data_IF_026493227155
#
_entry.id   IF_026493227155
#
_cell.length_a   1.000
_cell.length_b   1.000
_cell.length_c   1.000
_cell.angle_alpha   90.00
_cell.angle_beta   90.00
_cell.angle_gamma   90.00
#
_symmetry.space_group_name_H-M   'P 1'
#
loop_
_entity.id
_entity.type
_entity.pdbx_description
1 polymer ?
#
# COMPACT_ATOMS: atom_id res chain seq x y z
N UNK A 1 6.63 -43.77 17.58
CA UNK A 1 7.93 -43.22 16.45
C UNK A 1 7.22 -41.56 16.41
N UNK A 2 7.91 -40.79 16.49
CA UNK A 2 7.55 -39.15 16.30
C UNK A 2 7.60 -38.50 14.81
N UNK A 3 7.34 -38.33 13.95
CA UNK A 3 7.18 -37.30 13.14
C UNK A 3 7.38 -36.32 12.80
N UNK A 4 9.04 -35.91 12.93
CA UNK A 4 9.46 -34.27 12.78
C UNK A 4 9.84 -33.66 11.81
N UNK A 5 8.08 -32.81 11.88
CA UNK A 5 8.01 -31.72 10.32
C UNK A 5 8.90 -30.59 10.93
N UNK A 6 10.20 -30.53 10.53
CA UNK A 6 10.83 -29.33 10.32
C UNK A 6 10.26 -28.12 9.59
N UNK A 7 9.56 -27.51 10.00
CA UNK A 7 9.16 -26.63 9.22
C UNK A 7 10.11 -25.66 8.58
N UNK A 8 10.39 -25.35 7.43
CA UNK A 8 11.72 -24.37 7.25
C UNK A 8 10.67 -23.17 7.51
N UNK A 9 11.74 -21.74 7.36
CA UNK A 9 11.50 -20.62 7.91
C UNK A 9 10.44 -20.39 6.40
N UNK A 10 9.23 -19.57 6.54
CA UNK A 10 8.44 -19.23 5.33
C UNK A 10 8.82 -17.90 4.80
N UNK A 11 9.40 -17.78 4.07
CA UNK A 11 10.18 -17.14 3.10
C UNK A 11 8.79 -15.84 2.51
N UNK A 12 8.91 -15.22 3.47
CA UNK A 12 7.76 -13.53 2.93
C UNK A 12 8.17 -12.58 1.82
N UNK A 13 7.35 -12.85 0.75
CA UNK A 13 8.01 -12.12 -0.15
C UNK A 13 8.92 -10.56 0.32
N UNK A 14 8.10 -10.12 1.36
CA UNK A 14 8.44 -8.93 1.87
C UNK A 14 10.38 -8.86 1.92
N UNK A 15 10.66 -10.43 2.52
CA UNK A 15 11.99 -10.11 2.52
C UNK A 15 13.04 -10.16 1.28
N UNK A 16 12.46 -10.18 -0.13
CA UNK A 16 13.08 -10.34 -1.27
C UNK A 16 13.08 -8.71 -1.11
N UNK A 17 12.09 -7.98 -1.31
CA UNK A 17 12.17 -6.28 -1.82
C UNK A 17 13.04 -6.04 -0.66
N UNK A 18 13.53 -6.10 0.72
CA UNK A 18 14.18 -5.67 1.73
C UNK A 18 15.72 -6.18 1.36
N UNK A 19 15.98 -7.30 0.39
CA UNK A 19 17.21 -7.33 0.08
C UNK A 19 17.38 -6.49 -1.43
N UNK A 20 16.41 -6.17 -1.99
CA UNK A 20 16.57 -5.74 -3.09
C UNK A 20 17.14 -3.96 -2.79
N UNK A 21 16.80 -3.58 -2.25
CA UNK A 21 16.79 -2.35 -1.37
C UNK A 21 18.58 -2.34 -0.68
N UNK A 22 18.63 -3.27 -0.22
CA UNK A 22 19.46 -3.05 0.49
C UNK A 22 20.87 -3.33 -0.01
N UNK A 23 20.60 -4.41 -1.60
CA UNK A 23 21.57 -4.26 -2.80
C UNK A 23 22.18 -2.56 -3.43
N UNK A 24 20.61 -2.35 -3.76
CA UNK A 24 20.87 -0.72 -4.28
C UNK A 24 21.51 0.02 -3.15
N UNK A 25 21.15 0.27 -1.74
CA UNK A 25 22.02 1.26 -0.67
C UNK A 25 23.65 0.61 -1.18
N UNK A 26 24.22 -1.31 -0.74
CA UNK A 26 25.23 -1.41 -1.13
C UNK A 26 26.28 -0.95 -2.51
N UNK A 27 25.40 -0.79 -3.67
CA UNK A 27 25.89 -0.77 -4.57
C UNK A 27 26.48 0.97 -4.50
N UNK A 28 25.34 1.79 -4.32
CA UNK A 28 25.31 3.35 -3.80
C UNK A 28 26.39 3.59 -3.02
N UNK A 29 26.80 2.65 -1.88
CA UNK A 29 27.72 2.88 -0.73
C UNK A 29 29.19 2.39 -1.56
N UNK A 30 29.09 0.92 -2.25
CA UNK A 30 30.08 0.75 -3.05
C UNK A 30 30.96 1.49 -3.76
N UNK A 31 30.10 2.30 -4.28
CA UNK A 31 30.29 3.52 -5.80
C UNK A 31 31.10 4.76 -5.03
N UNK A 32 31.33 4.86 -3.43
CA UNK A 32 32.03 6.31 -3.14
C UNK A 32 33.06 6.22 -2.42
N UNK A 33 34.11 6.74 -2.82
CA UNK A 33 35.64 7.05 -1.72
C UNK A 33 34.86 7.46 -0.62
N UNK A 34 34.85 6.47 0.13
CA UNK A 34 34.66 7.05 1.56
C UNK A 34 35.98 7.43 2.09
N UNK A 35 36.37 8.69 1.40
CA UNK A 35 37.39 9.11 1.72
C UNK A 35 37.54 9.51 3.78
N UNK A 36 38.28 9.09 4.26
CA UNK A 36 38.47 9.42 5.90
C UNK A 36 38.89 10.67 5.63
N UNK A 37 37.89 11.81 6.44
CA UNK A 37 37.86 13.14 6.94
C UNK A 37 39.71 13.31 7.00
N UNK A 38 40.39 13.91 6.47
CA UNK A 38 41.83 14.37 6.74
C UNK A 38 42.31 15.62 7.89
N UNK A 39 43.08 15.54 7.98
CA UNK A 39 42.90 16.46 9.33
C UNK A 39 43.00 17.46 9.12
N UNK A 40 42.09 18.74 9.09
CA UNK A 40 41.85 20.00 9.30
C UNK A 40 43.68 20.61 9.13
N UNK A 41 44.19 21.06 7.98
CA UNK A 41 45.42 22.03 7.79
C UNK A 41 45.67 23.22 7.47
N UNK A 42 46.35 23.84 7.60
CA UNK A 42 46.60 25.33 7.11
C UNK A 42 47.02 25.83 5.71
N UNK A 43 47.14 26.47 5.20
CA UNK A 43 47.76 26.93 3.96
C UNK A 43 49.19 27.12 4.13
N UNK A 44 49.25 27.24 5.43
CA UNK A 44 50.83 27.79 5.90
C UNK A 44 51.71 25.79 6.12
N UNK A 45 51.21 25.08 5.71
CA UNK A 45 51.51 23.86 6.08
C UNK A 45 51.57 23.09 4.83
N UNK A 46 50.39 23.69 3.72
CA UNK A 46 50.83 23.58 2.25
C UNK A 46 52.18 24.14 1.42
N UNK A 47 52.96 25.40 1.94
CA UNK A 47 53.56 26.27 1.69
C UNK A 47 54.90 25.25 2.36
N UNK A 48 55.36 24.97 3.74
CA UNK A 48 56.43 24.12 3.97
C UNK A 48 56.36 22.90 3.40
N UNK A 49 54.83 22.12 2.72
CA UNK A 49 55.21 20.73 2.09
C UNK A 49 56.00 21.22 0.70
N UNK A 50 55.66 22.30 0.03
CA UNK A 50 55.85 22.73 -1.38
C UNK A 50 57.32 22.68 -1.38
N UNK A 51 57.66 23.65 -0.54
CA UNK A 51 59.32 24.01 0.03
C UNK A 51 60.20 23.12 0.07
N UNK A 52 59.80 22.19 1.15
CA UNK A 52 60.67 20.52 0.45
C UNK A 52 60.56 20.02 -1.23
N UNK A 53 59.49 20.31 -1.72
CA UNK A 53 59.31 19.51 -3.22
C UNK A 53 58.70 18.66 -2.99
N UNK A 54 57.90 17.88 -2.31
CA UNK A 54 57.12 16.59 -1.77
C UNK A 54 55.83 16.70 -2.53
N UNK A 55 55.45 18.28 -3.12
CA UNK A 55 53.92 17.94 -3.48
C UNK A 55 53.77 17.84 -4.99
N UNK A 56 52.91 17.01 -5.33
CA UNK A 56 52.78 16.50 -6.66
C UNK A 56 51.60 17.08 -7.78
N UNK A 57 50.59 17.42 -6.77
CA UNK A 57 49.57 18.00 -7.66
C UNK A 57 48.76 18.92 -6.59
N UNK A 58 47.49 19.46 -6.94
CA UNK A 58 46.66 20.25 -5.84
C UNK A 58 45.23 19.73 -6.47
N UNK A 59 44.07 19.19 -5.43
CA UNK A 59 43.26 19.46 -6.46
C UNK A 59 41.72 20.12 -5.30
N UNK A 60 41.49 21.23 -6.18
CA UNK A 60 39.62 21.68 -5.63
C UNK A 60 39.11 21.15 -5.66
N UNK A 61 37.94 20.58 -4.52
CA UNK A 61 36.84 20.40 -4.83
C UNK A 61 36.07 21.28 -4.45
N UNK A 62 34.70 20.98 -4.70
CA UNK A 62 34.03 21.98 -4.91
C UNK A 62 33.91 23.51 -4.06
N UNK A 63 35.04 23.98 -4.68
CA UNK A 63 35.48 25.21 -4.55
C UNK A 63 35.42 25.33 -2.68
N UNK A 64 35.02 24.65 -1.95
CA UNK A 64 35.62 24.84 -0.40
C UNK A 64 36.85 24.15 0.24
N UNK A 65 37.80 23.13 -0.50
CA UNK A 65 38.35 22.72 0.09
C UNK A 65 39.71 22.22 -0.73
N UNK A 66 40.96 22.54 -0.85
CA UNK A 66 41.87 22.19 -1.93
C UNK A 66 42.77 20.36 -0.75
N UNK A 67 42.15 19.07 -1.64
CA UNK A 67 42.91 18.63 -1.95
C UNK A 67 45.03 18.34 -1.90
N UNK A 68 45.41 18.33 -1.17
CA UNK A 68 47.05 18.01 -1.90
C UNK A 68 47.83 16.71 -1.69
N UNK A 69 48.16 16.10 -2.80
CA UNK A 69 48.61 15.04 -2.86
C UNK A 69 50.30 15.18 -3.45
N UNK A 70 50.77 14.43 -2.41
CA UNK A 70 52.47 14.16 -2.01
C UNK A 70 52.91 13.31 -3.74
N UNK A 71 54.47 13.26 -3.72
CA UNK A 71 55.29 12.42 -4.74
C UNK A 71 55.22 11.33 -4.13
N UNK A 72 55.04 10.18 -5.07
CA UNK A 72 55.41 8.83 -4.47
C UNK A 72 56.86 8.41 -4.33
N UNK A 73 57.05 7.74 -2.70
CA UNK A 73 58.00 7.53 -2.01
C UNK A 73 58.37 8.28 -1.21
N UNK A 74 57.96 9.58 -1.27
CA UNK A 74 58.07 10.61 0.05
C UNK A 74 57.63 10.59 1.65
N UNK A 75 58.44 10.08 2.24
CA UNK A 75 58.27 9.89 4.23
C UNK A 75 56.78 11.03 4.48
N UNK A 76 56.05 11.05 4.80
CA UNK A 76 54.90 11.45 5.27
C UNK A 76 55.25 12.38 6.90
N UNK A 77 55.55 13.80 6.64
CA UNK A 77 56.03 14.29 7.67
C UNK A 77 54.85 14.66 8.92
N UNK A 78 54.76 13.73 9.93
CA UNK A 78 54.03 13.52 11.12
C UNK A 78 52.87 15.01 11.16
N UNK A 79 51.65 15.06 10.96
CA UNK A 79 50.77 16.62 11.21
C UNK A 79 51.08 17.26 12.77
N UNK A 80 51.05 18.67 12.61
CA UNK A 80 52.04 19.25 13.50
C UNK A 80 50.81 19.41 14.80
N UNK A 81 50.33 18.62 14.93
CA UNK A 81 49.51 18.18 15.62
C UNK A 81 48.41 16.77 16.09
N UNK A 82 49.59 16.35 15.87
CA UNK A 82 49.10 14.57 16.15
C UNK A 82 48.34 13.95 16.12
N UNK A 83 47.59 14.08 14.34
CA UNK A 83 46.91 13.36 13.71
C UNK A 83 47.39 11.76 13.02
N UNK A 84 46.46 11.06 13.74
CA UNK A 84 47.00 9.47 12.74
C UNK A 84 47.12 9.68 11.51
N UNK A 85 48.31 9.51 10.84
CA UNK A 85 48.27 9.30 9.28
C UNK A 85 47.60 8.01 9.33
N UNK A 86 46.29 7.94 7.86
CA UNK A 86 46.31 6.57 7.52
C UNK A 86 47.48 6.03 6.69
N UNK A 87 48.21 5.22 7.20
CA UNK A 87 49.30 4.68 6.59
C UNK A 87 49.05 4.08 5.42
N UNK A 88 47.89 3.24 4.56
CA UNK A 88 47.34 3.32 3.42
C UNK A 88 47.50 4.26 2.54
N UNK A 89 47.85 5.60 2.48
CA UNK A 89 47.94 6.73 1.66
C UNK A 89 49.39 6.80 1.57
N UNK A 90 50.54 5.62 1.62
CA UNK A 90 51.79 5.90 1.52
C UNK A 90 52.09 5.47 0.35
N UNK A 91 51.13 4.74 -0.62
CA UNK A 91 51.31 3.87 -1.90
C UNK A 91 50.66 4.50 -3.20
N UNK A 92 49.60 5.33 -2.79
CA UNK A 92 48.41 5.57 -3.90
C UNK A 92 48.42 7.38 -3.90
N UNK A 93 48.65 7.19 -5.51
CA UNK A 93 48.25 8.85 -5.79
C UNK A 93 46.38 9.31 -5.82
N UNK A 94 45.98 8.12 -5.61
CA UNK A 94 44.54 8.00 -5.40
C UNK A 94 43.92 8.94 -4.42
N UNK A 95 44.84 8.89 -2.63
CA UNK A 95 44.45 9.59 -1.96
C UNK A 95 45.46 10.61 -1.27
N UNK A 96 44.55 11.54 -1.06
CA UNK A 96 45.11 13.10 -0.65
C UNK A 96 45.64 12.66 0.82
N UNK A 97 47.29 13.75 0.49
CA UNK A 97 47.87 13.68 1.82
C UNK A 97 47.32 14.32 3.18
N UNK A 98 46.74 15.28 2.44
CA UNK A 98 46.00 16.45 3.69
C UNK A 98 44.78 17.32 2.72
N UNK A 99 44.43 18.13 3.76
CA UNK A 99 43.19 19.08 2.90
C UNK A 99 43.08 20.06 3.51
N UNK A 100 42.66 21.15 3.26
CA UNK A 100 42.66 22.13 4.39
C UNK A 100 41.41 23.01 2.94
N UNK A 101 40.54 24.16 4.20
CA UNK A 101 39.56 25.13 3.91
C UNK A 101 40.27 26.36 2.98
N UNK A 102 39.81 26.36 2.10
CA UNK A 102 39.91 27.79 1.10
C UNK A 102 38.54 28.77 1.36
N UNK A 103 38.66 30.06 1.28
CA UNK A 103 37.41 30.82 1.37
C UNK A 103 37.14 30.96 -0.20
N UNK A 104 37.46 31.80 -1.05
CA UNK A 104 37.37 31.43 -2.31
C UNK A 104 38.27 31.18 -3.22
N UNK A 105 38.07 30.74 -4.59
CA UNK A 105 38.90 30.12 -5.36
C UNK A 105 39.72 31.26 -6.04
N UNK A 106 39.33 32.54 -6.05
CA UNK A 106 40.14 33.49 -6.36
C UNK A 106 40.81 33.98 -5.75
N UNK A 107 40.65 34.16 -4.34
CA UNK A 107 41.73 34.49 -3.18
C UNK A 107 42.70 33.47 -3.09
N UNK A 108 42.32 32.08 -3.26
CA UNK A 108 43.43 31.11 -2.83
C UNK A 108 44.12 30.73 -4.10
N UNK A 109 43.47 31.17 -5.64
CA UNK A 109 44.38 31.63 -6.81
C UNK A 109 45.61 32.58 -6.91
N UNK A 110 45.66 33.68 -6.43
CA UNK A 110 46.11 35.16 -6.16
C UNK A 110 47.38 34.65 -4.77
N UNK A 111 46.88 34.06 -3.88
CA UNK A 111 47.78 33.72 -2.41
C UNK A 111 48.84 32.23 -3.37
N UNK A 112 48.05 31.27 -3.97
CA UNK A 112 49.33 30.60 -4.66
C UNK A 112 50.05 31.52 -5.53
N UNK A 113 49.91 32.80 -6.67
CA UNK A 113 50.25 33.17 -7.46
C UNK A 113 51.24 34.03 -6.74
N UNK A 114 50.59 34.74 -5.67
CA UNK A 114 51.89 35.56 -4.42
C UNK A 114 52.92 34.76 -4.23
N UNK A 115 52.74 33.34 -3.93
CA UNK A 115 53.81 32.15 -3.20
C UNK A 115 54.52 31.76 -4.64
N UNK A 116 54.51 31.87 -5.31
CA UNK A 116 54.98 31.31 -6.54
C UNK A 116 56.06 32.11 -6.96
N UNK A 117 55.34 33.76 -6.88
CA UNK A 117 56.50 34.52 -7.44
C UNK A 117 57.54 34.85 -6.01
N UNK A 118 57.15 34.90 -5.22
CA UNK A 118 57.95 34.71 -3.86
C UNK A 118 59.19 33.71 -3.81
N UNK A 119 59.10 33.25 -3.94
CA UNK A 119 59.89 31.52 -3.59
C UNK A 119 60.91 31.20 -5.25
N UNK A 120 60.65 31.98 -5.91
CA UNK A 120 61.31 31.70 -7.23
C UNK A 120 61.07 30.10 -7.67
N UNK A 121 60.79 29.31 -7.43
CA UNK A 121 60.73 27.93 -7.43
C UNK A 121 60.34 27.19 -8.64
N UNK A 122 60.80 26.61 -9.72
CA UNK A 122 60.68 25.82 -10.52
C UNK A 122 59.88 25.09 -11.05
N UNK A 123 59.31 24.52 -9.76
CA UNK A 123 57.95 23.56 -9.52
C UNK A 123 57.03 23.98 -9.34
N UNK A 124 55.71 24.44 -10.36
CA UNK A 124 54.90 24.97 -10.43
C UNK A 124 54.10 23.64 -10.54
N UNK A 125 53.35 23.83 -8.98
CA UNK A 125 52.27 22.35 -8.88
C UNK A 125 51.22 22.50 -9.95
N UNK A 126 50.69 21.71 -10.56
CA UNK A 126 49.14 21.48 -11.26
C UNK A 126 48.31 21.78 -10.39
N UNK A 127 47.17 22.24 -10.77
CA UNK A 127 45.79 22.60 -9.58
C UNK A 127 44.97 22.22 -10.76
N UNK A 128 44.03 20.94 -10.00
CA UNK A 128 43.28 20.58 -11.01
C UNK A 128 41.43 21.25 -10.17
N UNK A 129 40.51 21.42 -10.67
CA UNK A 129 39.06 21.36 -10.68
C UNK A 129 37.88 20.21 -10.35
N UNK A 130 37.75 20.06 -9.15
CA UNK A 130 36.83 18.54 -9.37
C UNK A 130 35.56 18.97 -8.62
N UNK A 131 34.29 18.49 -9.12
CA UNK A 131 33.09 18.57 -8.68
C UNK A 131 33.24 17.51 -8.10
N UNK A 132 33.01 17.23 -6.60
CA UNK A 132 32.65 15.90 -6.02
C UNK A 132 31.27 16.04 -5.70
N UNK A 133 30.30 15.00 -6.04
CA UNK A 133 29.05 14.57 -5.05
C UNK A 133 29.20 14.23 -3.37
N UNK A 134 28.26 15.03 -2.72
CA UNK A 134 28.63 14.86 -0.73
C UNK A 134 27.40 13.61 -1.03
N UNK A 135 28.31 12.34 -0.90
CA UNK A 135 27.31 11.20 -0.62
C UNK A 135 26.93 11.40 0.59
N UNK A 136 27.68 11.95 1.70
CA UNK A 136 27.21 11.55 3.04
C UNK A 136 25.78 12.72 3.29
N UNK A 137 25.91 13.81 2.93
CA UNK A 137 24.89 14.42 2.70
C UNK A 137 23.91 14.16 1.89
N UNK A 138 23.59 13.67 0.50
CA UNK A 138 22.97 12.49 -0.39
C UNK A 138 22.40 11.36 0.56
N UNK A 139 22.96 10.40 1.38
CA UNK A 139 22.36 9.43 2.45
C UNK A 139 21.90 10.15 3.84
N UNK A 140 22.14 11.08 4.50
CA UNK A 140 21.29 11.62 5.50
C UNK A 140 20.29 11.87 5.05
N UNK A 141 19.46 12.51 3.88
CA UNK A 141 18.56 13.52 3.09
C UNK A 141 17.93 11.62 2.78
N UNK A 142 18.48 10.76 2.49
CA UNK A 142 17.53 9.74 1.95
C UNK A 142 16.96 8.96 3.37
N UNK A 143 18.15 8.77 4.55
CA UNK A 143 17.82 8.20 5.25
C UNK A 143 16.80 8.60 6.70
N UNK A 144 16.65 10.07 6.39
CA UNK A 144 15.31 9.99 7.68
C UNK A 144 13.52 9.89 6.79
N UNK A 145 13.21 9.71 5.26
CA UNK A 145 12.10 9.35 5.22
C UNK A 145 12.12 7.88 5.07
N UNK A 146 13.56 7.27 4.91
CA UNK A 146 13.32 5.83 4.90
C UNK A 146 12.94 5.43 6.60
N UNK A 147 13.70 5.91 7.45
CA UNK A 147 13.43 5.55 9.13
C UNK A 147 12.13 5.78 9.30
N UNK A 148 11.47 7.02 8.86
CA UNK A 148 10.27 8.10 9.32
C UNK A 148 9.01 6.17 8.74
N UNK A 149 8.97 5.85 7.32
CA UNK A 149 8.47 4.29 7.32
C UNK A 149 8.84 3.68 7.81
N UNK A 150 9.90 3.32 8.42
CA UNK A 150 10.33 1.84 8.69
C UNK A 150 9.42 2.23 10.13
N UNK A 151 9.68 3.26 10.66
CA UNK A 151 8.79 3.80 12.28
C UNK A 151 7.18 3.56 12.44
N UNK A 152 6.38 4.08 11.18
CA UNK A 152 5.01 3.55 10.90
C UNK A 152 5.51 2.10 10.93
N UNK A 153 5.79 1.64 9.85
CA UNK A 153 5.81 0.09 9.77
C UNK A 153 5.45 -0.44 11.11
N UNK A 154 6.76 -0.13 11.90
CA UNK A 154 7.20 -1.01 13.39
C UNK A 154 6.04 -0.46 14.22
N UNK A 155 4.95 0.65 14.28
CA UNK A 155 3.86 1.18 14.97
C UNK A 155 2.71 0.16 14.29
N UNK A 156 2.28 -0.26 13.31
CA UNK A 156 1.57 -0.77 12.73
C UNK A 156 1.56 -2.05 13.47
N UNK A 157 2.27 -2.87 13.19
CA UNK A 157 2.76 -3.84 13.41
C UNK A 157 3.09 -4.13 14.81
N UNK A 158 3.60 -3.15 15.79
CA UNK A 158 3.26 -3.29 17.23
C UNK A 158 1.58 -3.24 17.58
N UNK A 159 0.84 -2.79 16.73
CA UNK A 159 -0.61 -2.28 17.09
C UNK A 159 -1.35 -3.96 16.59
N UNK A 160 -0.46 -4.50 15.85
CA UNK A 160 -1.33 -5.66 15.15
C UNK A 160 -0.93 -6.77 15.72
N UNK A 161 0.27 -6.64 16.32
CA UNK A 161 0.90 -7.87 17.25
C UNK A 161 0.25 -8.37 18.36
N UNK A 162 -0.42 -7.00 19.11
CA UNK A 162 -0.81 -7.53 20.98
C UNK A 162 -2.37 -7.75 20.94
N UNK A 163 -3.17 -8.31 20.16
CA UNK A 163 -4.48 -8.68 20.30
C UNK A 163 -4.64 -9.89 19.41
N UNK A 164 -4.30 -11.09 20.66
CA UNK A 164 -4.22 -12.23 20.27
C UNK A 164 -5.04 -13.21 19.55
N UNK A 165 -4.37 -14.22 18.69
CA UNK A 165 -5.30 -15.64 18.09
C UNK A 165 -4.55 -15.57 16.58
N UNK A 166 -4.61 -16.99 16.51
CA UNK A 166 -3.52 -17.08 15.05
C UNK A 166 -4.15 -16.85 13.68
N UNK A 167 -3.75 -15.99 12.49
CA UNK A 167 -4.30 -16.05 11.39
C UNK A 167 -3.10 -15.74 10.24
N UNK A 168 -2.49 -17.07 10.09
CA UNK A 168 -1.71 -16.48 8.71
C UNK A 168 -2.29 -15.69 7.64
N UNK A 169 -0.73 -15.44 6.71
CA UNK A 169 -1.68 -14.90 5.40
C UNK A 169 -2.69 -14.69 4.73
N UNK A 170 -3.61 -14.06 5.39
CA UNK A 170 -5.47 -14.67 5.08
C UNK A 170 -5.97 -12.81 4.99
N UNK A 171 -5.77 -12.03 5.84
CA UNK A 171 -6.23 -10.51 6.18
C UNK A 171 -6.70 -9.79 4.98
N UNK A 172 -6.19 -9.91 3.49
CA UNK A 172 -6.34 -8.93 2.61
C UNK A 172 -6.93 -9.69 1.67
N UNK A 173 -6.56 -11.11 1.19
CA UNK A 173 -7.00 -11.89 0.36
C UNK A 173 -8.70 -12.19 0.72
N UNK A 174 -9.39 -11.66 1.54
CA UNK A 174 -10.36 -12.48 2.29
C UNK A 174 -11.66 -11.07 1.88
N UNK A 175 -11.72 -10.58 0.51
CA UNK A 175 -12.22 -9.40 0.29
C UNK A 175 -13.50 -10.07 -0.32
N UNK A 176 -13.51 -11.34 -0.83
CA UNK A 176 -14.22 -11.92 -1.44
C UNK A 176 -15.44 -12.78 -0.58
N UNK A 177 -15.08 -13.35 0.71
CA UNK A 177 -15.49 -13.99 1.43
C UNK A 177 -16.56 -12.89 2.05
N UNK A 178 -17.71 -12.73 1.93
CA UNK A 178 -18.41 -11.19 3.03
C UNK A 178 -18.23 -12.15 4.17
N UNK A 179 -17.83 -11.39 4.92
CA UNK A 179 -17.96 -11.29 6.74
C UNK A 179 -19.36 -10.47 6.28
N UNK A 180 -20.49 -11.31 6.09
CA UNK A 180 -21.54 -10.99 6.94
C UNK A 180 -21.23 -11.71 8.41
N UNK A 181 -20.92 -10.85 9.23
CA UNK A 181 -21.44 -11.09 10.22
C UNK A 181 -22.73 -11.69 10.26
N UNK A 182 -23.22 -12.65 11.06
CA UNK A 182 -23.90 -13.93 11.20
C UNK A 182 -25.49 -12.58 11.57
N UNK A 183 -25.52 -11.80 10.88
CA UNK A 183 -26.81 -11.18 11.19
C UNK A 183 -27.61 -12.38 11.21
N UNK A 184 -28.34 -12.80 12.23
CA UNK A 184 -29.57 -13.30 12.25
C UNK A 184 -30.85 -12.70 11.97
N UNK A 185 -30.95 -12.77 10.93
CA UNK A 185 -31.75 -11.93 9.89
C UNK A 185 -33.06 -13.15 9.17
N UNK A 186 -32.41 -14.46 10.25
CA UNK A 186 -33.69 -15.34 10.49
C UNK A 186 -34.25 -14.85 11.79
N UNK A 187 -34.64 -13.90 11.80
CA UNK A 187 -35.88 -13.44 12.85
C UNK A 187 -37.17 -13.65 11.99
N UNK A 188 -37.82 -14.35 12.80
CA UNK A 188 -39.32 -14.70 12.60
C UNK A 188 -39.83 -13.49 12.89
N UNK A 189 -40.20 -12.52 12.08
CA UNK A 189 -40.87 -11.52 11.79
C UNK A 189 -42.19 -11.83 12.39
N UNK A 190 -42.77 -10.91 13.69
CA UNK A 190 -43.93 -11.20 14.69
C UNK A 190 -44.53 -9.95 13.99
N UNK A 191 -44.95 -9.16 12.62
CA UNK A 191 -45.23 -8.42 11.98
C UNK A 191 -46.64 -8.79 10.81
N UNK A 192 -48.14 -8.50 11.66
CA UNK A 192 -48.82 -9.56 10.93
C UNK A 192 -49.75 -8.66 9.38
N UNK A 193 -50.52 -8.69 9.18
CA UNK A 193 -51.44 -7.71 7.84
C UNK A 193 -52.39 -6.71 8.81
N UNK A 194 -52.18 -7.46 10.08
CA UNK A 194 -53.64 -6.57 11.22
C UNK A 194 -53.00 -5.49 11.62
N UNK A 195 -51.17 -5.40 11.37
CA UNK A 195 -50.43 -4.05 11.71
C UNK A 195 -50.13 -3.10 10.41
N UNK A 196 -50.95 -3.72 9.16
CA UNK A 196 -50.52 -2.76 8.66
C UNK A 196 -52.00 -2.07 8.30
N UNK A 197 -52.25 -0.97 8.21
CA UNK A 197 -53.38 0.14 7.82
C UNK A 197 -53.55 0.29 6.34
N UNK A 198 -55.06 0.07 6.01
CA UNK A 198 -55.42 0.47 5.04
C UNK A 198 -54.45 -0.54 3.49
N UNK A 199 -54.35 -0.24 2.43
CA UNK A 199 -53.95 -1.04 1.15
C UNK A 199 -54.53 -2.19 1.12
N UNK A 200 -55.90 -2.26 1.04
CA UNK A 200 -56.64 -3.29 1.07
C UNK A 200 -56.17 -4.19 -0.35
N UNK A 201 -56.11 -3.85 -1.61
CA UNK A 201 -56.43 -4.05 -2.95
C UNK A 201 -54.94 -4.49 -2.94
N UNK A 202 -53.84 -3.97 -2.65
CA UNK A 202 -52.09 -4.93 -2.33
C UNK A 202 -52.18 -6.10 -1.60
N UNK A 203 -52.80 -6.02 -0.27
CA UNK A 203 -52.75 -6.90 0.72
C UNK A 203 -53.76 -8.04 -0.16
N UNK A 204 -54.97 -8.11 -0.25
CA UNK A 204 -55.32 -9.11 -1.61
C UNK A 204 -54.36 -9.98 -2.03
N UNK A 205 -53.88 -9.20 -3.09
CA UNK A 205 -52.71 -9.53 -4.09
C UNK A 205 -51.52 -10.71 -3.09
N UNK A 206 -51.12 -10.40 -2.46
CA UNK A 206 -49.57 -10.51 -1.53
C UNK A 206 -50.23 -11.49 -0.69
N UNK A 207 -51.55 -12.16 -0.35
CA UNK A 207 -52.14 -12.76 0.44
C UNK A 207 -52.01 -14.04 -0.37
N UNK A 208 -52.32 -14.11 -1.67
CA UNK A 208 -51.90 -15.49 -2.29
C UNK A 208 -50.65 -16.12 -2.35
N UNK A 209 -49.52 -15.09 -2.49
CA UNK A 209 -48.21 -15.34 -2.18
C UNK A 209 -48.36 -16.14 -0.56
N UNK A 210 -48.83 -15.46 -0.04
CA UNK A 210 -48.56 -16.21 1.65
C UNK A 210 -49.25 -17.06 1.55
N UNK A 211 -50.50 -17.80 0.68
CA UNK A 211 -51.18 -18.93 0.76
C UNK A 211 -50.19 -20.24 0.04
N UNK A 212 -50.00 -19.66 -0.84
CA UNK A 212 -48.65 -20.61 -1.57
C UNK A 212 -47.61 -20.93 -0.64
N UNK A 213 -47.39 -19.89 0.23
CA UNK A 213 -45.92 -19.98 0.85
C UNK A 213 -46.05 -20.97 1.98
N UNK A 214 -47.55 -21.06 2.87
CA UNK A 214 -48.14 -22.07 3.39
C UNK A 214 -48.31 -23.40 2.99
N UNK A 215 -48.63 -23.18 1.83
CA UNK A 215 -49.67 -24.33 1.06
C UNK A 215 -48.82 -24.69 0.12
N UNK A 216 -47.80 -25.22 -0.23
CA UNK A 216 -47.07 -25.20 -1.75
C UNK A 216 -47.15 -26.19 -2.57
N UNK A 217 -47.26 -27.73 -1.66
CA UNK A 217 -47.74 -28.97 -2.36
C UNK A 217 -49.38 -28.70 -3.28
N UNK A 218 -50.24 -28.04 -2.54
CA UNK A 218 -51.61 -27.76 -3.28
C UNK A 218 -51.38 -27.15 -4.36
N UNK A 219 -50.72 -25.95 -4.34
CA UNK A 219 -50.77 -25.48 -5.45
C UNK A 219 -49.62 -25.86 -6.94
N UNK A 220 -48.96 -26.30 -6.47
CA UNK A 220 -47.88 -27.45 -7.16
C UNK A 220 -48.26 -28.64 -8.12
N UNK A 221 -49.49 -29.45 -6.80
CA UNK A 221 -50.18 -30.31 -7.61
C UNK A 221 -51.71 -30.22 -8.88
N UNK A 222 -51.53 -28.56 -8.44
CA UNK A 222 -52.57 -27.98 -9.81
C UNK A 222 -51.98 -27.51 -10.52
N UNK A 223 -50.69 -27.66 -10.58
CA UNK A 223 -49.55 -26.96 -12.09
C UNK A 223 -49.53 -25.61 -12.05
N UNK A 224 -49.46 -24.88 -11.09
CA UNK A 224 -49.55 -23.79 -10.48
C UNK A 224 -48.40 -23.36 -10.14
N UNK A 225 -47.10 -22.79 -11.11
CA UNK A 225 -45.98 -21.91 -10.98
C UNK A 225 -45.66 -21.00 -9.52
N UNK A 226 -45.04 -21.21 -8.72
CA UNK A 226 -44.90 -20.17 -7.93
C UNK A 226 -44.50 -18.39 -8.59
N UNK A 227 -44.94 -17.37 -8.11
CA UNK A 227 -44.34 -16.49 -8.62
C UNK A 227 -43.49 -16.18 -8.08
N UNK A 228 -41.93 -15.79 -8.74
CA UNK A 228 -40.49 -15.75 -9.14
C UNK A 228 -40.34 -14.59 -7.96
N UNK A 229 -40.83 -13.70 -7.86
CA UNK A 229 -40.69 -12.32 -7.45
C UNK A 229 -42.19 -11.32 -7.74
N UNK A 230 -42.03 -10.41 -6.43
CA UNK A 230 -43.21 -8.93 -6.91
C UNK A 230 -42.72 -8.07 -6.60
N UNK A 231 -42.85 -6.60 -7.47
CA UNK A 231 -42.30 -5.90 -6.99
C UNK A 231 -43.52 -4.78 -6.59
N UNK A 232 -42.90 -4.09 -5.49
CA UNK A 232 -43.99 -3.31 -4.86
C UNK A 232 -43.54 -1.68 -5.35
N UNK A 233 -44.40 -1.04 -5.80
CA UNK A 233 -43.68 0.49 -6.60
C UNK A 233 -44.85 1.43 -5.77
N UNK A 234 -44.27 2.27 -5.31
CA UNK A 234 -45.15 4.04 -4.74
C UNK A 234 -43.89 4.75 -4.00
N UNK A 235 -44.83 5.75 -4.15
CA UNK A 235 -44.26 6.90 -2.98
C UNK A 235 -43.35 6.52 -1.73
N UNK A 236 -42.31 6.99 -1.30
CA UNK A 236 -41.45 7.17 -0.19
C UNK A 236 -42.69 7.06 0.74
N UNK A 237 -42.55 5.93 2.29
CA UNK A 237 -43.55 6.08 3.23
C UNK A 237 -44.89 5.56 3.03
N UNK A 238 -45.18 4.76 1.76
CA UNK A 238 -46.17 4.15 1.56
C UNK A 238 -46.53 3.08 2.46
N UNK A 239 -45.60 2.67 3.29
CA UNK A 239 -45.88 0.97 4.11
C UNK A 239 -45.04 -0.39 3.01
N UNK A 240 -44.30 0.02 1.90
CA UNK A 240 -44.13 -1.33 1.24
C UNK A 240 -43.02 -2.17 1.86
N UNK A 241 -42.41 -1.48 2.64
CA UNK A 241 -41.42 -2.72 3.78
C UNK A 241 -41.98 -3.37 4.94
N UNK A 242 -43.65 -2.69 5.29
CA UNK A 242 -44.27 -2.97 6.36
C UNK A 242 -44.90 -4.11 5.87
N UNK A 243 -45.62 -4.03 4.68
CA UNK A 243 -46.36 -5.05 3.69
C UNK A 243 -45.21 -6.14 3.44
N UNK A 244 -44.30 -6.37 3.17
CA UNK A 244 -43.41 -6.93 3.26
C UNK A 244 -42.73 -7.72 4.18
N UNK A 245 -42.89 -7.30 5.25
CA UNK A 245 -42.75 -8.10 7.00
C UNK A 245 -43.90 -8.35 7.15
N UNK A 246 -44.67 -7.44 6.98
CA UNK A 246 -46.09 -8.42 6.98
C UNK A 246 -46.51 -9.67 6.92
N UNK A 247 -46.31 -9.94 5.40
CA UNK A 247 -46.16 -10.93 4.40
C UNK A 247 -45.60 -12.29 4.62
N UNK A 248 -44.21 -11.89 5.42
CA UNK A 248 -43.41 -12.87 5.92
C UNK A 248 -43.94 -13.63 7.44
N UNK A 249 -44.25 -12.62 8.16
CA UNK A 249 -44.91 -13.07 9.47
C UNK A 249 -46.47 -13.72 9.24
N UNK A 250 -47.21 -13.32 8.37
CA UNK A 250 -48.14 -14.24 7.90
C UNK A 250 -47.95 -15.51 7.83
N UNK A 251 -46.86 -15.97 6.86
CA UNK A 251 -46.23 -16.81 6.06
C UNK A 251 -45.65 -17.54 7.18
N UNK A 252 -45.22 -17.35 7.80
CA UNK A 252 -44.15 -17.76 9.31
C UNK A 252 -42.77 -18.13 8.95
N UNK A 253 -42.22 -17.57 7.76
CA UNK A 253 -41.33 -17.82 6.73
C UNK A 253 -39.76 -16.81 7.78
N UNK A 254 -38.55 -17.37 7.21
CA UNK A 254 -37.69 -16.67 7.33
C UNK A 254 -37.57 -15.44 6.37
N UNK A 255 -37.17 -13.99 7.11
CA UNK A 255 -37.37 -12.95 5.84
C UNK A 255 -35.86 -12.16 5.72
N UNK A 256 -35.63 -12.35 4.49
CA UNK A 256 -34.18 -11.87 4.67
C UNK A 256 -34.05 -10.16 3.23
N UNK A 257 -33.70 -9.08 4.65
CA UNK A 257 -33.53 -7.90 4.35
C UNK A 257 -32.39 -7.10 3.79
N UNK A 258 -32.00 -6.97 2.59
CA UNK A 258 -31.09 -6.05 2.17
C UNK A 258 -31.52 -4.85 1.41
N UNK A 259 -30.52 -3.77 1.24
CA UNK A 259 -31.07 -2.64 0.63
C UNK A 259 -30.38 -3.08 -0.99
N UNK A 260 -30.90 -2.34 -1.82
CA UNK A 260 -30.41 -2.72 -3.16
C UNK A 260 -29.06 -2.03 -3.51
N UNK A 261 -28.56 -0.59 -2.35
CA UNK A 261 -27.11 -0.25 -2.42
C UNK A 261 -26.20 -0.87 -2.01
N UNK A 262 -26.75 -1.74 -0.91
CA UNK A 262 -25.54 -2.80 -0.62
C UNK A 262 -24.92 -3.82 -1.53
N UNK A 263 -24.85 -3.86 -2.27
CA UNK A 263 -24.84 -4.56 -4.12
C UNK A 263 -24.08 -3.46 -4.72
N UNK A 264 -23.81 -2.02 -4.36
CA UNK A 264 -23.33 -1.20 -5.90
C UNK A 264 -22.07 -1.09 -4.75
N UNK A 265 -20.50 -1.56 -5.49
CA UNK A 265 -19.45 -1.57 -4.45
C UNK A 265 -18.59 -0.62 -5.65
N UNK A 266 -17.32 -0.38 -5.43
CA UNK A 266 -16.45 0.22 -6.16
C UNK A 266 -15.30 -0.63 -6.93
N UNK A 267 -15.60 -2.13 -6.40
CA UNK A 267 -14.53 -3.30 -6.31
C UNK A 267 -15.84 -3.86 -7.82
N UNK A 268 -14.81 -4.21 -8.52
CA UNK A 268 -15.97 -4.70 -9.95
C UNK A 268 -16.14 -6.71 -9.25
N UNK A 269 -17.28 -6.65 -9.55
CA UNK A 269 -17.40 -8.47 -9.03
C UNK A 269 -17.76 -8.42 -7.72
N UNK A 270 -17.45 -7.83 -6.87
CA UNK A 270 -18.42 -8.08 -5.38
C UNK A 270 -19.48 -8.02 -5.26
N UNK A 271 -20.38 -7.09 -5.66
CA UNK A 271 -21.56 -7.73 -5.52
C UNK A 271 -22.45 -8.27 -6.19
N UNK A 272 -21.84 -8.77 -7.28
CA UNK A 272 -22.39 -10.16 -7.91
C UNK A 272 -21.99 -11.25 -7.22
N UNK A 273 -20.83 -11.13 -6.21
CA UNK A 273 -20.55 -12.23 -5.00
C UNK A 273 -21.53 -12.59 -4.10
N UNK A 274 -21.99 -10.96 -3.71
CA UNK A 274 -22.79 -10.75 -2.44
C UNK A 274 -24.31 -11.18 -2.94
N UNK A 275 -24.74 -11.17 -3.96
CA UNK A 275 -25.97 -12.01 -4.70
C UNK A 275 -26.05 -13.50 -4.78
N UNK A 276 -24.73 -14.03 -5.22
CA UNK A 276 -24.52 -15.55 -4.91
C UNK A 276 -24.93 -16.03 -3.95
N UNK A 277 -24.08 -15.21 -2.57
CA UNK A 277 -23.87 -15.96 -1.32
C UNK A 277 -25.25 -15.82 -0.41
N UNK A 278 -25.71 -14.24 -0.94
CA UNK A 278 -27.54 -14.35 -0.35
C UNK A 278 -28.50 -15.55 -0.80
N UNK A 279 -28.23 -15.74 -2.22
CA UNK A 279 -29.34 -16.53 -3.05
C UNK A 279 -29.11 -17.78 -2.48
N UNK A 280 -27.68 -18.16 -2.28
CA UNK A 280 -26.91 -19.59 -1.57
C UNK A 280 -27.69 -20.13 -0.34
N UNK A 281 -27.16 -18.74 0.35
CA UNK A 281 -28.31 -19.03 2.28
C UNK A 281 -29.79 -18.90 2.14
N UNK A 282 -30.35 -17.93 1.05
CA UNK A 282 -31.61 -18.07 1.42
C UNK A 282 -32.30 -19.53 0.88
N UNK A 283 -31.79 -20.07 -0.14
CA UNK A 283 -31.86 -21.52 -0.74
C UNK A 283 -31.77 -22.57 0.62
N UNK A 284 -30.87 -22.83 1.23
CA UNK A 284 -30.50 -23.54 2.72
C UNK A 284 -31.56 -23.52 3.15
N UNK A 285 -32.58 -22.41 3.61
CA UNK A 285 -33.51 -22.01 4.28
C UNK A 285 -34.86 -22.12 4.32
N UNK A 286 -34.64 -22.00 2.58
CA UNK A 286 -36.39 -22.53 1.77
C UNK A 286 -37.42 -23.09 3.01
N UNK A 287 -38.71 -22.43 2.87
CA UNK A 287 -39.29 -21.60 2.37
C UNK A 287 -39.15 -20.14 2.88
N UNK A 288 -38.27 -19.23 2.13
CA UNK A 288 -38.22 -17.67 3.00
C UNK A 288 -38.40 -17.01 1.85
N UNK A 289 -38.74 -15.28 2.05
CA UNK A 289 -38.64 -14.62 1.70
C UNK A 289 -37.09 -13.59 1.72
N UNK A 290 -36.84 -12.96 0.22
CA UNK A 290 -36.08 -11.92 0.19
C UNK A 290 -36.67 -10.71 0.15
N UNK A 291 -36.60 -9.67 0.80
CA UNK A 291 -36.40 -8.44 0.46
C UNK A 291 -35.51 -7.97 -0.06
N UNK A 292 -35.74 -6.91 -1.03
CA UNK A 292 -34.81 -6.23 -1.55
C UNK A 292 -35.32 -4.58 -1.44
N UNK A 293 -35.13 -3.58 -0.63
CA UNK A 293 -35.15 -2.22 -0.72
C UNK A 293 -34.28 -1.57 -1.69
N UNK A 294 -35.29 -0.64 -2.27
CA UNK A 294 -34.29 0.59 -3.41
C UNK A 294 -33.64 -0.62 -4.63
N UNK A 295 -34.50 -1.39 -5.17
CA UNK A 295 -33.90 -2.22 -6.17
C UNK A 295 -33.50 -1.15 -7.36
N UNK A 296 -33.77 -0.02 -7.44
CA UNK A 296 -33.44 0.88 -8.39
C UNK A 296 -32.02 1.27 -8.36
N UNK A 297 -31.35 1.20 -7.14
CA UNK A 297 -29.90 1.35 -7.35
C UNK A 297 -29.11 0.51 -8.20
N UNK A 298 -29.73 -0.91 -8.17
CA UNK A 298 -28.85 -1.77 -9.01
C UNK A 298 -29.49 -1.65 -10.51
N UNK A 299 -31.23 -1.48 -10.50
CA UNK A 299 -31.44 -1.81 -11.90
C UNK A 299 -31.98 -0.66 -12.72
N UNK A 300 -31.17 0.47 -12.33
CA UNK A 300 -31.17 1.40 -13.30
C UNK A 300 -30.23 1.15 -15.26
N UNK A 301 -31.41 1.22 -15.90
CA UNK A 301 -31.50 0.83 -17.46
C UNK A 301 -30.02 1.24 -17.83
N UNK A 302 -29.50 0.53 -18.97
CA UNK A 302 -28.12 1.13 -19.61
C UNK A 302 -28.14 2.21 -20.49
N UNK A 303 -27.49 2.93 -19.56
CA UNK A 303 -27.47 4.32 -20.45
C UNK A 303 -26.66 4.66 -21.77
N UNK A 304 -27.06 5.08 -22.73
CA UNK A 304 -26.16 5.17 -24.20
C UNK A 304 -24.71 5.75 -24.13
N UNK A 305 -24.28 6.30 -22.85
CA UNK A 305 -23.39 7.23 -22.58
C UNK A 305 -21.72 6.14 -22.23
N UNK A 306 -21.35 5.40 -23.14
CA UNK A 306 -19.86 4.45 -22.67
C UNK A 306 -18.97 5.53 -21.99
N UNK A 307 -18.56 5.89 -20.80
CA UNK A 307 -17.46 5.91 -20.17
C UNK A 307 -17.70 5.28 -18.68
N UNK A 308 -16.94 4.41 -18.51
CA UNK A 308 -16.26 3.97 -16.86
C UNK A 308 -16.67 4.18 -15.91
N UNK A 309 -18.38 4.14 -15.28
CA UNK A 309 -18.71 3.48 -14.17
C UNK A 309 -19.99 2.62 -13.57
N UNK A 310 -20.33 1.87 -15.52
CA UNK A 310 -21.14 0.86 -15.51
C UNK A 310 -20.99 -0.76 -15.63
N UNK A 311 -20.08 -1.24 -15.31
CA UNK A 311 -20.15 -2.34 -15.62
C UNK A 311 -20.11 -3.30 -14.47
N UNK A 312 -19.39 -2.72 -13.02
CA UNK A 312 -19.78 -3.32 -11.93
C UNK A 312 -21.10 -3.52 -11.94
N UNK A 313 -22.27 -2.43 -11.55
CA UNK A 313 -23.71 -2.38 -11.76
C UNK A 313 -24.53 -3.59 -12.60
N UNK A 314 -23.86 -3.27 -14.07
CA UNK A 314 -24.53 -4.20 -14.84
C UNK A 314 -24.20 -5.75 -14.80
N UNK A 315 -23.10 -6.36 -14.27
CA UNK A 315 -22.52 -7.40 -13.77
C UNK A 315 -23.34 -7.63 -12.37
N UNK A 316 -23.86 -6.99 -11.62
CA UNK A 316 -24.63 -7.54 -10.32
C UNK A 316 -25.65 -7.73 -11.01
N UNK A 317 -26.67 -6.60 -11.44
CA UNK A 317 -27.66 -6.93 -12.09
C UNK A 317 -28.11 -8.46 -12.59
N UNK A 318 -27.14 -8.62 -13.71
CA UNK A 318 -27.31 -9.95 -14.59
C UNK A 318 -27.30 -11.21 -13.78
N UNK A 319 -25.97 -11.07 -12.36
CA UNK A 319 -26.18 -11.81 -11.66
C UNK A 319 -27.59 -12.51 -10.98
N UNK A 320 -28.37 -10.91 -10.27
CA UNK A 320 -29.39 -11.52 -10.16
C UNK A 320 -30.10 -11.81 -10.54
N UNK A 321 -30.63 -11.65 -12.00
CA UNK A 321 -31.38 -12.14 -12.78
C UNK A 321 -31.17 -13.85 -13.31
N UNK A 322 -29.48 -13.83 -12.76
CA UNK A 322 -29.28 -15.57 -13.09
C UNK A 322 -30.00 -16.28 -11.87
N UNK A 323 -29.75 -15.56 -10.96
CA UNK A 323 -30.39 -16.54 -9.78
C UNK A 323 -31.79 -16.37 -9.47
N UNK A 324 -32.25 -15.60 -9.74
CA UNK A 324 -34.05 -15.33 -10.23
C UNK A 324 -34.55 -16.37 -11.02
N UNK A 325 -33.88 -16.58 -12.22
CA UNK A 325 -34.12 -17.28 -12.82
C UNK A 325 -34.13 -19.19 -12.94
N UNK A 326 -32.62 -19.18 -11.72
CA UNK A 326 -32.39 -20.35 -11.55
C UNK A 326 -33.12 -21.38 -10.91
N UNK A 327 -34.17 -20.52 -10.06
CA UNK A 327 -35.39 -21.09 -8.91
C UNK A 327 -35.99 -22.33 -9.71
N UNK A 328 -36.19 -22.53 -11.05
CA UNK A 328 -37.06 -23.12 -12.23
C UNK A 328 -36.19 -24.83 -12.31
N UNK A 329 -35.47 -25.16 -11.55
CA UNK A 329 -34.69 -26.39 -11.31
C UNK A 329 -33.71 -26.70 -10.09
N UNK A 330 -35.01 -27.33 -9.75
CA UNK A 330 -34.77 -28.66 -8.65
C UNK A 330 -36.00 -28.45 -7.72
#
# INVERSE_FOLDING_TARGET
>A
MGNDNRKGPKFNIYWIYGLIVLIILGVQISGGNFSPVAADHSFQDFKMANDSGKVAKLKVINNDHVEVYYKQGVAFPAPAGGGKYNNAVANNDKTPAFEFKIGTVEQFSKELTEYEKSTNTANHVQVFYDQQPDYVHVLMQFLLPILFFVAIWFLIFRKMGNGGGGGGAGGIFNIGKSKAQLFEKGTRVNITFNDVAGLDEAKVEVMEIVDFLKNPKKYTALGGKIPKGALLVGPPGTGKTLLAKAMAGEAQVPFYSMSGSDFVELFVGVGASRVRDVFKQAREKAPCIIFIDEIDAIGRARGKNMMMSNDERENTLNQMLVEMDGFSGD
#
